data_IF_903534022213
#
_entry.id   IF_903534022213
#
_cell.length_a   1.000
_cell.length_b   1.000
_cell.length_c   1.000
_cell.angle_alpha   90.00
_cell.angle_beta   90.00
_cell.angle_gamma   90.00
#
_symmetry.space_group_name_H-M   'P 1'
#
loop_
_entity.id
_entity.type
_entity.pdbx_description
1 polymer ?
#
# COMPACT_ATOMS: atom_id res chain seq x y z
N UNK A 1 -17.91 -25.31 -21.34
CA UNK A 1 -16.73 -25.56 -21.56
C UNK A 1 -16.56 -24.70 -19.77
N UNK A 2 -15.95 -24.81 -18.44
CA UNK A 2 -16.01 -23.61 -17.56
C UNK A 2 -14.59 -23.52 -17.62
N UNK A 3 -14.24 -22.34 -17.96
CA UNK A 3 -13.15 -21.59 -17.76
C UNK A 3 -12.62 -21.77 -16.74
N UNK A 4 -11.69 -22.38 -16.84
CA UNK A 4 -10.25 -22.45 -15.35
C UNK A 4 -9.84 -21.25 -15.00
N UNK A 5 -10.11 -20.71 -14.21
CA UNK A 5 -9.41 -19.69 -13.33
C UNK A 5 -7.76 -19.79 -13.89
N UNK A 6 -7.15 -18.93 -14.61
CA UNK A 6 -5.78 -19.41 -15.21
C UNK A 6 -5.32 -18.58 -13.77
N UNK A 7 -4.76 -19.00 -12.98
CA UNK A 7 -3.66 -18.66 -11.80
C UNK A 7 -2.31 -17.56 -12.79
N UNK A 8 -2.72 -16.27 -12.58
CA UNK A 8 -2.20 -15.58 -12.84
C UNK A 8 0.18 -15.90 -11.95
N UNK A 9 0.86 -16.80 -12.37
CA UNK A 9 2.08 -17.29 -12.11
C UNK A 9 2.96 -15.84 -11.47
N UNK A 10 2.65 -14.80 -12.52
CA UNK A 10 3.39 -13.59 -12.88
C UNK A 10 3.17 -12.66 -11.26
N UNK A 11 1.81 -12.78 -11.06
CA UNK A 11 1.46 -12.20 -9.88
C UNK A 11 2.06 -12.69 -8.50
N UNK A 12 2.17 -14.04 -8.66
CA UNK A 12 1.89 -14.73 -7.38
C UNK A 12 3.55 -14.44 -7.06
N UNK A 13 4.85 -14.90 -8.26
CA UNK A 13 6.06 -14.60 -8.34
C UNK A 13 6.54 -13.16 -7.79
N UNK A 14 5.87 -11.91 -8.51
CA UNK A 14 5.88 -10.57 -8.12
C UNK A 14 5.72 -10.28 -6.14
N UNK A 15 4.88 -10.99 -5.82
CA UNK A 15 4.46 -11.38 -4.58
C UNK A 15 5.64 -11.97 -3.35
N UNK A 16 5.56 -13.12 -4.22
CA UNK A 16 6.87 -13.57 -3.39
C UNK A 16 8.05 -12.76 -3.66
N UNK A 17 8.66 -12.38 -4.48
CA UNK A 17 9.85 -11.63 -4.99
C UNK A 17 9.12 -10.11 -3.51
N UNK A 18 9.01 -9.75 -3.18
CA UNK A 18 7.83 -8.65 -2.83
C UNK A 18 8.23 -8.94 -1.00
N UNK A 19 7.88 -10.23 -0.84
CA UNK A 19 7.51 -11.13 0.22
C UNK A 19 9.73 -11.46 0.76
N UNK A 20 10.48 -11.61 -0.43
CA UNK A 20 11.38 -12.09 0.01
C UNK A 20 12.36 -10.66 -0.01
N UNK A 21 12.18 -9.14 -0.41
CA UNK A 21 12.91 -8.14 -0.42
C UNK A 21 11.95 -7.99 0.95
N UNK A 22 10.73 -7.85 1.42
CA UNK A 22 10.70 -7.66 2.76
C UNK A 22 11.55 -8.01 3.77
N UNK A 23 11.93 -9.49 3.79
CA UNK A 23 12.50 -10.26 4.65
C UNK A 23 14.02 -9.90 4.41
N UNK A 24 14.59 -9.09 3.28
CA UNK A 24 15.97 -9.27 3.50
C UNK A 24 16.26 -7.47 4.15
N UNK A 25 15.09 -6.55 3.81
CA UNK A 25 15.60 -5.67 4.83
C UNK A 25 14.76 -5.28 6.18
N UNK A 26 14.22 -5.80 6.60
CA UNK A 26 14.06 -6.50 7.90
C UNK A 26 15.52 -7.37 8.43
N UNK A 27 15.61 -7.97 8.46
CA UNK A 27 17.22 -8.72 8.46
C UNK A 27 18.12 -8.29 8.10
N UNK A 28 19.11 -7.41 7.89
CA UNK A 28 20.25 -7.08 7.20
C UNK A 28 21.58 -7.51 7.93
N UNK A 29 20.91 -9.01 9.04
CA UNK A 29 22.28 -8.76 9.89
C UNK A 29 23.05 -8.53 10.57
N UNK A 30 23.56 -6.77 10.01
CA UNK A 30 24.60 -6.22 10.91
C UNK A 30 23.78 -4.50 10.83
N UNK A 31 23.23 -4.27 11.73
CA UNK A 31 22.67 -2.59 11.55
C UNK A 31 24.11 -1.66 11.65
N UNK A 32 24.83 -1.84 11.92
CA UNK A 32 26.19 -0.95 11.61
C UNK A 32 26.75 -0.89 10.45
N UNK A 33 26.35 -1.88 9.48
CA UNK A 33 26.94 -1.98 7.82
C UNK A 33 25.87 -2.15 7.12
N UNK A 34 24.92 -1.82 7.11
CA UNK A 34 23.61 -1.67 6.09
C UNK A 34 24.20 -1.03 4.65
N UNK A 35 24.07 -1.53 3.46
CA UNK A 35 23.93 -1.28 2.80
C UNK A 35 22.86 -0.34 2.19
N UNK A 36 23.39 1.30 1.53
CA UNK A 36 22.18 2.13 1.04
C UNK A 36 21.16 1.79 0.42
N UNK A 37 21.41 0.52 -0.25
CA UNK A 37 19.48 0.58 -1.28
C UNK A 37 18.53 0.08 0.15
N UNK A 38 19.44 -0.86 1.07
CA UNK A 38 18.56 -1.65 2.16
C UNK A 38 18.32 -0.70 3.44
N UNK A 39 18.44 0.42 3.09
CA UNK A 39 18.34 1.34 3.94
C UNK A 39 16.89 2.09 3.94
N UNK A 40 16.30 2.37 4.56
CA UNK A 40 15.37 3.51 4.79
C UNK A 40 15.44 4.85 4.46
N UNK A 41 14.74 6.16 4.02
CA UNK A 41 15.14 7.21 3.30
C UNK A 41 14.49 7.85 4.95
N UNK A 42 15.62 8.84 5.52
CA UNK A 42 15.50 9.29 6.99
C UNK A 42 14.56 9.70 7.43
N UNK A 43 13.41 10.71 6.86
CA UNK A 43 12.11 11.39 6.71
C UNK A 43 11.71 11.42 5.31
N UNK A 44 12.66 12.67 4.22
CA UNK A 44 11.75 12.05 2.97
C UNK A 44 13.19 11.86 1.75
N UNK A 45 12.95 11.70 0.85
CA UNK A 45 13.16 10.36 0.05
C UNK A 45 12.34 9.34 -0.67
N UNK A 46 12.61 8.60 -1.06
CA UNK A 46 12.36 7.20 -1.46
C UNK A 46 13.55 6.16 -1.78
N UNK A 47 14.33 5.14 -1.09
CA UNK A 47 14.92 4.10 -1.04
C UNK A 47 14.33 3.38 -1.96
N UNK A 48 15.02 2.15 -2.50
CA UNK A 48 14.69 0.69 -2.94
C UNK A 48 13.83 0.15 -1.75
N UNK A 49 14.17 -0.01 -0.24
CA UNK A 49 13.72 -0.49 0.48
C UNK A 49 12.07 0.20 0.92
N UNK A 50 12.15 1.02 0.14
CA UNK A 50 10.64 2.06 0.66
C UNK A 50 9.61 1.73 -0.87
N UNK A 51 10.19 0.86 -1.45
CA UNK A 51 9.52 0.41 -2.31
C UNK A 51 8.54 -0.79 -2.22
N UNK A 52 8.62 -1.51 -0.93
CA UNK A 52 8.41 -2.78 -0.59
C UNK A 52 6.55 -2.51 -0.36
N UNK A 53 6.45 -1.73 0.62
CA UNK A 53 5.51 -1.60 1.55
C UNK A 53 4.41 -1.35 0.15
N UNK A 54 4.55 -0.16 -0.36
CA UNK A 54 3.37 0.19 -1.35
C UNK A 54 3.38 -0.79 -2.83
N UNK A 55 4.37 -1.30 -2.97
CA UNK A 55 4.22 -2.74 -3.66
C UNK A 55 3.08 -3.67 -3.18
N UNK A 56 3.33 -4.34 -1.83
CA UNK A 56 2.38 -4.95 -1.49
C UNK A 56 1.00 -4.84 -1.31
N UNK A 57 0.75 -3.22 -1.09
CA UNK A 57 -0.58 -2.20 -1.10
C UNK A 57 -1.43 -2.22 -2.93
N UNK A 58 -0.07 -2.17 -3.78
CA UNK A 58 -0.53 -2.04 -4.71
C UNK A 58 -0.75 -3.70 -5.34
N UNK A 59 -0.36 -4.96 -5.36
CA UNK A 59 -0.94 -5.72 -5.29
C UNK A 59 -1.54 -6.49 -4.80
N UNK A 60 -2.09 -6.29 -3.65
CA UNK A 60 -3.52 -6.21 -3.07
C UNK A 60 -4.29 -5.52 -3.70
N UNK A 61 -4.25 -4.48 -4.71
CA UNK A 61 -5.42 -4.14 -5.17
C UNK A 61 -5.44 -4.93 -6.68
N UNK A 62 -4.50 -5.28 -7.53
CA UNK A 62 -4.37 -6.10 -8.45
C UNK A 62 -4.88 -7.72 -8.48
N UNK A 63 -4.43 -7.94 -6.96
CA UNK A 63 -5.05 -8.95 -6.41
C UNK A 63 -6.81 -8.98 -6.39
N UNK A 64 -7.20 -8.29 -5.74
CA UNK A 64 -8.85 -8.03 -5.65
C UNK A 64 -9.38 -7.94 -7.04
N UNK A 65 -8.80 -7.19 -7.62
CA UNK A 65 -9.14 -7.12 -9.44
C UNK A 65 -9.46 -8.76 -10.01
N UNK A 66 -8.47 -9.21 -10.01
CA UNK A 66 -8.45 -11.15 -10.41
C UNK A 66 -9.22 -11.94 -9.32
N UNK A 67 -9.28 -11.51 -8.25
CA UNK A 67 -10.23 -12.73 -7.13
C UNK A 67 -11.39 -12.64 -6.96
N UNK A 68 -12.16 -11.00 -7.14
CA UNK A 68 -13.49 -10.49 -6.60
C UNK A 68 -14.09 -10.56 -8.04
N UNK A 69 -13.60 -9.75 -8.74
CA UNK A 69 -14.44 -8.88 -10.32
C UNK A 69 -15.13 -10.43 -10.80
N UNK A 70 -14.26 -11.12 -11.19
CA UNK A 70 -14.44 -12.80 -12.38
C UNK A 70 -16.13 -13.38 -11.47
N UNK A 71 -15.50 -13.28 -10.20
CA UNK A 71 -16.83 -13.98 -9.26
C UNK A 71 -18.00 -13.13 -9.51
N UNK A 72 -17.96 -12.00 -9.39
CA UNK A 72 -19.36 -10.83 -9.47
C UNK A 72 -19.68 -10.94 -11.11
N UNK A 73 -19.22 -10.97 -11.98
CA UNK A 73 -19.03 -11.42 -13.19
C UNK A 73 -19.79 -12.55 -13.40
N UNK A 74 -19.86 -13.46 -13.10
CA UNK A 74 -20.28 -14.88 -12.55
C UNK A 74 -21.53 -14.84 -12.03
N UNK A 75 -22.03 -14.08 -11.47
CA UNK A 75 -23.48 -13.50 -11.33
C UNK A 75 -23.06 -14.20 -9.49
N UNK A 76 -22.27 -14.08 -9.13
CA UNK A 76 -21.89 -14.37 -7.23
C UNK A 76 -23.00 -12.95 -6.34
N UNK A 77 -23.63 -13.34 -5.45
CA UNK A 77 -23.81 -12.15 -4.63
C UNK A 77 -23.04 -11.07 -4.70
N UNK A 78 -23.47 -9.76 -4.17
CA UNK A 78 -22.30 -8.75 -3.83
C UNK A 78 -22.41 -9.13 -2.70
N UNK A 79 -23.30 -8.90 -1.82
CA UNK A 79 -23.57 -9.27 -0.08
C UNK A 79 -22.80 -10.22 -0.02
N UNK A 80 -22.68 -11.68 -0.31
CA UNK A 80 -21.66 -12.80 0.07
C UNK A 80 -20.31 -12.04 -0.14
N UNK A 81 -19.86 -11.66 -1.62
CA UNK A 81 -18.80 -11.26 -1.72
C UNK A 81 -18.18 -10.22 -0.76
N UNK A 82 -19.10 -9.25 -0.42
CA UNK A 82 -18.71 -8.33 0.64
C UNK A 82 -18.58 -9.01 2.04
N UNK A 83 -19.37 -9.82 2.50
CA UNK A 83 -19.06 -10.38 3.99
C UNK A 83 -17.89 -11.18 3.74
N UNK A 84 -17.57 -11.74 2.82
CA UNK A 84 -16.30 -12.90 2.75
C UNK A 84 -14.83 -11.77 2.69
N UNK A 85 -15.15 -10.15 2.18
CA UNK A 85 -14.24 -9.57 1.84
C UNK A 85 -13.85 -9.02 3.42
N UNK A 86 -14.99 -8.50 4.24
CA UNK A 86 -14.94 -8.03 5.30
C UNK A 86 -14.27 -9.03 6.43
N UNK A 87 -14.83 -10.51 6.58
CA UNK A 87 -14.22 -11.37 7.04
C UNK A 87 -13.08 -11.10 6.72
N UNK A 88 -12.31 -11.83 6.03
CA UNK A 88 -10.92 -11.47 5.64
C UNK A 88 -10.14 -10.50 6.11
N UNK A 89 -10.72 -9.31 6.04
CA UNK A 89 -9.89 -8.14 6.81
C UNK A 89 -10.12 -8.20 7.69
N UNK A 90 -11.08 -8.98 8.83
CA UNK A 90 -10.88 -8.52 10.14
C UNK A 90 -10.50 -9.21 10.37
N UNK A 91 -10.13 -10.74 9.95
CA UNK A 91 -8.53 -11.74 10.23
C UNK A 91 -7.42 -11.12 9.92
N UNK A 92 -7.11 -10.15 9.18
CA UNK A 92 -5.72 -9.43 8.80
C UNK A 92 -5.62 -8.57 9.97
N UNK A 93 -6.65 -7.62 10.45
CA UNK A 93 -6.56 -6.79 11.33
C UNK A 93 -6.16 -7.28 12.91
N UNK A 94 -6.95 -8.16 13.11
CA UNK A 94 -6.95 -8.82 14.29
C UNK A 94 -5.75 -10.30 14.64
N UNK A 95 -5.00 -10.28 13.44
CA UNK A 95 -3.57 -10.94 13.16
C UNK A 95 -2.85 -10.07 13.45
N UNK A 96 -2.86 -8.74 12.94
CA UNK A 96 -1.73 -8.15 12.99
C UNK A 96 -1.81 -7.56 14.51
N UNK A 97 -2.66 -7.22 15.03
CA UNK A 97 -3.01 -6.82 16.49
C UNK A 97 -2.89 -7.98 17.38
N UNK A 98 -2.82 -9.04 17.67
CA UNK A 98 -2.30 -10.40 17.93
C UNK A 98 -0.66 -10.57 17.80
N UNK A 99 -0.42 -10.08 16.69
CA UNK A 99 1.08 -9.88 16.35
C UNK A 99 1.65 -8.79 17.81
N UNK A 100 1.34 -7.92 17.49
CA UNK A 100 1.65 -6.43 17.98
C UNK A 100 1.23 -6.79 19.76
N UNK A 101 0.52 -7.27 20.32
CA UNK A 101 0.03 -7.75 21.70
C UNK A 101 0.96 -8.89 22.20
N UNK A 102 1.42 -9.76 21.17
CA UNK A 102 2.24 -10.63 21.50
C UNK A 102 3.68 -10.24 21.33
N UNK A 103 4.14 -9.09 20.69
CA UNK A 103 5.29 -8.43 20.76
C UNK A 103 5.45 -7.87 21.72
N UNK A 104 4.24 -7.47 22.72
CA UNK A 104 4.82 -6.63 23.64
C UNK A 104 4.89 -7.48 25.13
N UNK A 105 4.45 -8.68 24.82
CA UNK A 105 4.72 -9.72 25.67
C UNK A 105 6.21 -10.29 25.89
N UNK A 106 6.46 -10.49 24.63
CA UNK A 106 7.73 -11.20 24.61
C UNK A 106 9.09 -10.04 24.95
N UNK A 107 8.53 -9.26 24.12
CA UNK A 107 9.69 -8.11 24.16
C UNK A 107 9.83 -6.82 25.14
N UNK A 108 10.30 -6.63 26.61
CA UNK A 108 9.85 -5.89 27.40
C UNK A 108 9.97 -4.34 27.21
N UNK A 109 10.99 -3.88 25.99
CA UNK A 109 11.54 -2.33 25.86
C UNK A 109 10.06 -1.98 24.70
N UNK A 110 9.51 -2.82 24.35
CA UNK A 110 8.15 -2.53 23.19
C UNK A 110 6.86 -2.32 23.85
N UNK A 111 6.40 -1.22 24.32
CA UNK A 111 5.14 -0.80 23.85
C UNK A 111 4.51 -0.84 22.91
N UNK A 112 2.67 -1.34 23.64
CA UNK A 112 2.29 -1.80 22.55
C UNK A 112 1.96 -0.90 21.23
N UNK A 113 1.38 -1.63 20.27
CA UNK A 113 1.49 -0.24 19.29
C UNK A 113 -0.11 -1.11 18.44
N UNK A 114 -1.03 -0.14 18.20
CA UNK A 114 -2.12 -0.21 17.31
C UNK A 114 -2.28 -0.14 16.34
N UNK A 115 -1.75 1.10 15.65
CA UNK A 115 -1.46 1.04 14.12
C UNK A 115 -0.71 -0.19 13.47
N UNK A 116 -0.12 -0.37 12.09
CA UNK A 116 0.45 -1.34 11.70
C UNK A 116 0.16 -1.82 10.36
N UNK A 117 1.57 -2.55 10.16
CA UNK A 117 1.37 -2.89 8.83
C UNK A 117 -0.15 -3.88 8.09
N UNK A 118 0.06 -4.77 8.87
CA UNK A 118 -1.10 -5.59 8.59
C UNK A 118 -2.67 -4.90 8.93
N UNK A 119 -3.05 -4.24 9.95
CA UNK A 119 -3.94 -3.52 10.03
C UNK A 119 -4.65 -2.37 9.04
N UNK A 120 -3.33 -1.90 7.78
CA UNK A 120 -3.24 -1.28 7.10
C UNK A 120 -3.75 -1.79 5.81
N UNK A 121 -2.96 -2.74 5.47
CA UNK A 121 -3.02 -3.73 4.29
C UNK A 121 -4.75 -4.04 4.96
N UNK A 122 -5.46 -4.70 5.82
CA UNK A 122 -6.77 -5.31 6.24
C UNK A 122 -7.89 -3.99 5.64
N UNK A 123 -7.24 -2.80 6.10
CA UNK A 123 -8.54 -1.79 5.89
C UNK A 123 -8.59 -1.38 4.44
N UNK A 124 -7.14 -1.18 3.86
CA UNK A 124 -7.61 -0.86 2.29
C UNK A 124 -8.29 -2.26 1.52
N UNK A 125 -7.28 -3.42 1.72
CA UNK A 125 -8.14 -4.55 1.12
C UNK A 125 -9.83 -4.81 1.33
N UNK A 126 -10.73 -4.23 2.63
CA UNK A 126 -11.87 -3.98 3.01
C UNK A 126 -12.66 -2.70 2.16
N UNK A 127 -11.64 -1.85 2.14
CA UNK A 127 -12.04 -0.46 1.16
C UNK A 127 -12.59 -0.75 -0.44
N UNK A 128 -10.85 -1.48 -0.57
CA UNK A 128 -10.64 -1.62 -2.06
C UNK A 128 -12.17 -2.54 -2.62
N UNK A 129 -12.04 -3.76 -1.76
CA UNK A 129 -13.11 -4.39 -2.21
C UNK A 129 -14.84 -4.25 -2.01
N UNK A 130 -14.76 -3.04 -1.46
CA UNK A 130 -16.24 -2.44 -1.32
C UNK A 130 -16.17 -2.01 -2.58
N UNK A 131 -14.86 -0.73 -3.20
CA UNK A 131 -14.94 0.00 -4.19
C UNK A 131 -15.38 -0.99 -5.45
N UNK A 132 -14.59 -1.99 -5.76
CA UNK A 132 -14.78 -3.06 -6.28
C UNK A 132 -15.94 -3.81 -6.86
N UNK A 133 -16.57 -3.95 -5.83
CA UNK A 133 -18.06 -4.51 -5.67
C UNK A 133 -19.43 -3.35 -6.09
N UNK A 134 -19.12 -2.49 -5.47
CA UNK A 134 -20.17 -1.47 -5.56
C UNK A 134 -19.69 0.18 -6.33
N UNK A 135 -19.14 0.15 -6.90
CA UNK A 135 -18.65 1.23 -7.79
C UNK A 135 -17.59 0.93 -8.92
N UNK A 136 -18.21 2.22 -10.01
CA UNK A 136 -17.63 1.92 -11.22
C UNK A 136 -16.41 2.57 -11.56
N UNK A 137 -15.60 2.57 -12.54
CA UNK A 137 -14.43 2.84 -12.89
C UNK A 137 -14.38 4.35 -12.58
N UNK A 138 -15.32 5.17 -12.68
CA UNK A 138 -15.21 6.65 -12.96
C UNK A 138 -15.60 6.82 -11.26
N UNK A 139 -15.88 6.47 -10.46
CA UNK A 139 -15.88 6.78 -9.25
C UNK A 139 -14.86 6.17 -8.44
N UNK A 140 -13.68 5.05 -8.82
CA UNK A 140 -12.63 5.06 -8.51
C UNK A 140 -11.77 5.15 -8.91
N UNK A 141 -11.33 6.25 -10.37
CA UNK A 141 -10.45 7.18 -10.35
C UNK A 141 -11.14 8.73 -9.71
N UNK A 142 -12.24 8.51 -9.13
CA UNK A 142 -12.68 10.46 -8.91
C UNK A 142 -12.08 10.34 -7.37
N UNK A 143 -12.28 8.66 -6.42
CA UNK A 143 -11.93 8.42 -5.58
C UNK A 143 -10.01 8.69 -4.78
N UNK A 144 -9.42 8.25 -6.04
CA UNK A 144 -8.54 8.25 -6.28
C UNK A 144 -7.64 9.58 -6.08
N UNK A 145 -8.17 10.73 -7.16
CA UNK A 145 -8.10 12.00 -7.43
C UNK A 145 -8.06 12.87 -5.97
N UNK A 146 -9.76 12.32 -5.34
CA UNK A 146 -9.69 13.09 -4.12
C UNK A 146 -9.15 12.69 -3.46
N UNK A 147 -8.84 11.32 -2.71
CA UNK A 147 -7.64 10.92 -1.77
C UNK A 147 -6.40 11.48 -1.93
N UNK A 148 -5.74 12.14 -3.11
CA UNK A 148 -4.51 12.56 -3.43
C UNK A 148 -4.28 14.01 -3.19
N UNK A 149 -5.06 14.18 -4.21
CA UNK A 149 -5.43 16.23 -3.84
C UNK A 149 -6.64 16.32 -2.53
N UNK A 150 -6.98 15.88 -2.31
CA UNK A 150 -7.69 16.34 -0.81
C UNK A 150 -6.56 16.10 0.61
N UNK A 151 -6.02 14.78 0.14
CA UNK A 151 -4.47 14.38 0.93
C UNK A 151 -3.64 15.61 1.47
N UNK A 152 -3.27 15.99 0.03
CA UNK A 152 -2.05 16.93 -0.24
C UNK A 152 -2.64 18.45 0.09
N UNK A 153 -4.04 18.53 0.10
CA UNK A 153 -4.81 19.88 1.24
C UNK A 153 -4.83 20.15 2.51
N UNK A 154 -4.64 18.72 3.16
CA UNK A 154 -4.35 18.18 4.24
C UNK A 154 -3.37 18.55 4.63
N UNK A 155 -1.82 17.98 3.99
CA UNK A 155 -0.83 18.59 4.58
C UNK A 155 -0.23 19.96 4.39
N UNK A 156 -0.68 20.41 3.52
CA UNK A 156 -0.70 22.06 3.02
C UNK A 156 -1.31 22.77 4.70
N UNK A 157 -2.65 22.22 4.55
CA UNK A 157 -2.97 22.80 5.89
C UNK A 157 -2.69 22.63 7.67
N UNK A 158 -1.68 21.28 7.31
CA UNK A 158 -0.81 21.07 8.29
C UNK A 158 0.22 22.07 8.61
N UNK A 159 0.66 22.51 7.27
CA UNK A 159 1.45 23.78 7.37
C UNK A 159 2.82 23.03 7.43
N UNK A 160 3.26 21.99 7.82
CA UNK A 160 4.72 21.57 7.90
C UNK A 160 4.35 20.26 7.62
N UNK A 161 5.74 19.49 7.14
CA UNK A 161 6.10 18.07 7.04
C UNK A 161 6.73 17.54 7.91
N UNK A 162 7.65 18.92 8.30
CA UNK A 162 8.58 18.17 10.12
C UNK A 162 8.15 16.76 10.45
N UNK A 163 8.53 15.95 11.14
CA UNK A 163 8.46 15.42 11.76
C UNK A 163 7.90 15.40 13.25
N UNK A 164 6.59 15.07 13.80
CA UNK A 164 6.56 14.82 15.19
C UNK A 164 5.24 16.31 15.20
N UNK A 165 5.64 17.29 14.18
CA UNK A 165 4.99 18.51 14.10
C UNK A 165 4.06 18.55 12.87
N UNK A 166 3.60 17.98 11.77
CA UNK A 166 2.59 17.33 10.71
C UNK A 166 1.44 17.06 11.19
N UNK A 167 0.41 17.28 10.34
CA UNK A 167 -0.85 16.93 10.39
C UNK A 167 -0.86 15.79 10.86
N UNK A 168 -0.31 14.49 10.19
CA UNK A 168 -0.13 12.81 10.45
C UNK A 168 0.01 12.93 11.92
N UNK A 169 1.28 13.00 12.33
CA UNK A 169 1.78 12.65 13.56
C UNK A 169 0.86 13.63 14.95
N UNK A 170 -0.16 14.72 14.50
CA UNK A 170 -0.89 15.19 15.43
C UNK A 170 -2.24 14.85 16.02
N UNK A 171 -3.00 14.24 14.48
CA UNK A 171 -3.78 13.35 14.40
C UNK A 171 -3.28 12.27 15.13
N UNK A 172 -2.31 11.06 14.85
CA UNK A 172 -1.98 10.04 15.40
C UNK A 172 -1.80 10.18 16.94
N UNK A 173 -1.35 10.96 17.43
CA UNK A 173 -1.08 11.34 19.15
C UNK A 173 -2.60 10.90 19.37
N UNK A 174 -3.00 12.12 18.75
CA UNK A 174 -4.33 12.23 19.41
C UNK A 174 -5.55 11.63 19.15
N UNK A 175 -5.45 10.14 18.49
CA UNK A 175 -6.26 9.00 17.98
C UNK A 175 -5.82 7.82 19.40
N UNK A 176 -4.35 7.70 18.97
CA UNK A 176 -3.67 6.05 19.23
C UNK A 176 -2.42 6.86 20.45
N UNK A 177 -2.95 8.08 20.93
CA UNK A 177 -2.09 8.43 22.34
C UNK A 177 -0.28 7.66 21.94
N UNK A 178 -0.38 6.76 23.23
CA UNK A 178 0.60 6.03 23.23
C UNK A 178 0.73 4.79 22.19
N UNK A 179 0.26 4.56 21.77
CA UNK A 179 -0.04 3.10 21.10
C UNK A 179 0.53 3.36 19.58
N UNK A 180 1.74 4.14 19.58
CA UNK A 180 2.16 4.80 17.89
C UNK A 180 3.44 3.72 18.13
N UNK A 181 4.01 3.63 16.91
CA UNK A 181 5.85 3.36 16.10
C UNK A 181 6.32 3.83 16.87
N UNK A 182 6.16 5.71 17.37
CA UNK A 182 7.88 6.47 17.88
C UNK A 182 6.62 7.28 18.35
N UNK A 183 7.55 7.79 19.78
CA UNK A 183 7.32 9.23 20.73
C UNK A 183 8.25 9.78 20.71
N UNK A 184 8.44 11.55 20.36
CA UNK A 184 9.20 12.54 20.90
C UNK A 184 9.67 12.27 22.24
N UNK A 185 10.26 12.12 22.59
CA UNK A 185 10.87 12.53 24.67
C UNK A 185 10.56 13.69 24.82
N UNK A 186 10.53 14.90 24.07
CA UNK A 186 10.39 16.10 23.84
C UNK A 186 9.28 16.78 24.11
N UNK A 187 8.48 16.28 22.53
CA UNK A 187 7.62 17.00 22.64
C UNK A 187 6.35 16.36 23.23
N UNK A 188 6.22 14.81 23.20
CA UNK A 188 5.29 13.98 23.93
C UNK A 188 4.38 13.80 22.98
N UNK A 189 4.53 13.98 21.42
CA UNK A 189 3.58 14.19 20.16
C UNK A 189 4.61 12.71 19.93
N UNK A 190 4.14 11.15 19.15
CA UNK A 190 3.31 10.21 18.43
C UNK A 190 3.61 10.61 17.30
N UNK A 191 4.31 9.22 16.33
CA UNK A 191 4.16 9.18 15.13
C UNK A 191 4.04 8.13 14.27
N UNK A 192 3.11 7.88 13.79
CA UNK A 192 3.13 6.00 13.14
C UNK A 192 2.71 6.41 11.44
N UNK A 193 3.99 6.07 11.03
CA UNK A 193 3.89 5.95 9.39
C UNK A 193 2.63 4.97 8.77
N UNK A 194 2.09 3.84 9.61
CA UNK A 194 0.58 3.44 9.22
C UNK A 194 -0.73 4.05 10.24
N UNK A 195 -0.50 4.94 10.61
CA UNK A 195 -1.72 6.10 11.01
C UNK A 195 -2.83 6.16 10.74
N UNK A 196 -3.63 7.22 11.11
CA UNK A 196 -5.08 6.93 10.11
C UNK A 196 -5.35 8.12 9.06
N UNK A 197 -4.43 8.85 9.17
CA UNK A 197 -4.66 9.95 8.06
C UNK A 197 -3.47 9.95 6.85
N UNK A 198 -2.26 8.76 7.11
CA UNK A 198 -1.56 8.22 5.95
C UNK A 198 -2.72 6.49 5.45
N UNK A 199 -3.38 6.29 5.88
CA UNK A 199 -3.88 5.15 5.23
C UNK A 199 -4.88 5.95 4.00
N UNK A 200 -4.89 7.47 4.06
CA UNK A 200 -5.97 7.59 2.96
C UNK A 200 -5.20 7.66 1.48
N UNK A 201 -4.15 8.11 1.79
CA UNK A 201 -3.10 7.96 0.10
C UNK A 201 -2.97 6.28 -0.51
N UNK A 202 -2.68 5.50 1.16
CA UNK A 202 -2.11 4.35 0.92
C UNK A 202 -3.39 3.41 0.36
N UNK A 203 -5.22 3.53 0.66
CA UNK A 203 -5.81 3.45 0.25
C UNK A 203 -5.93 3.77 -1.47
N UNK A 204 -5.53 5.11 -1.96
CA UNK A 204 -5.42 5.39 -3.09
C UNK A 204 -4.28 4.65 -4.09
N UNK A 205 -2.91 4.11 -2.99
CA UNK A 205 -2.36 3.00 -3.92
C UNK A 205 -2.95 1.68 -4.41
N UNK A 206 -3.47 1.42 -3.58
CA UNK A 206 -4.33 -0.05 -3.31
C UNK A 206 -5.31 -0.24 -4.28
N UNK A 207 -6.31 1.64 -4.59
CA UNK A 207 -7.14 1.35 -5.54
C UNK A 207 -6.41 1.73 -7.35
N UNK A 208 -5.19 2.34 -7.34
CA UNK A 208 -4.30 2.23 -8.44
C UNK A 208 -4.26 1.02 -8.86
N UNK A 209 -4.21 0.17 -7.88
CA UNK A 209 -3.52 -1.51 -8.19
C UNK A 209 -4.47 -2.09 -8.60
N UNK A 210 -6.03 -2.00 -8.23
CA UNK A 210 -7.64 -2.54 -8.53
C UNK A 210 -7.82 -2.23 -9.96
N UNK A 211 -7.12 -0.51 -10.63
CA UNK A 211 -6.95 -0.18 -11.97
C UNK A 211 -5.98 -0.74 -12.33
N UNK A 212 -4.99 -0.85 -11.98
CA UNK A 212 -3.93 -2.40 -13.13
C UNK A 212 -4.52 -3.43 -13.19
N UNK A 213 -5.24 -3.72 -12.37
CA UNK A 213 -5.46 -5.16 -12.10
C UNK A 213 -6.85 -5.33 -13.74
N UNK A 214 -7.58 -4.60 -13.51
CA UNK A 214 -8.62 -4.57 -14.47
C UNK A 214 -8.07 -4.32 -16.08
N UNK A 215 -7.30 -3.44 -16.64
CA UNK A 215 -6.27 -3.42 -17.27
C UNK A 215 -5.64 -4.34 -17.75
N UNK A 216 -4.89 -4.92 -16.36
CA UNK A 216 -4.40 -6.43 -17.14
C UNK A 216 -5.57 -7.68 -17.45
N UNK A 217 -6.50 -7.66 -16.71
CA UNK A 217 -7.75 -8.54 -16.84
C UNK A 217 -8.06 -8.38 -18.74
N UNK A 218 -8.48 -7.24 -18.78
CA UNK A 218 -8.47 -6.96 -20.14
C UNK A 218 -7.76 -6.69 -21.49
N UNK A 219 -6.38 -7.50 -21.02
CA UNK A 219 -5.35 -7.30 -21.94
C UNK A 219 -4.71 -6.40 -22.13
N UNK A 220 -5.38 -4.83 -21.91
CA UNK A 220 -4.81 -3.98 -21.74
C UNK A 220 -3.52 -3.26 -21.68
N UNK A 221 -2.36 -3.97 -21.88
CA UNK A 221 -0.86 -3.75 -21.47
C UNK A 221 -0.10 -3.10 -21.61
N UNK A 222 -0.69 -1.78 -23.25
CA UNK A 222 -0.51 -1.04 -23.43
C UNK A 222 -0.84 0.75 -22.77
N UNK A 223 -1.76 0.18 -22.00
CA UNK A 223 -3.02 1.04 -21.28
C UNK A 223 -2.26 1.06 -19.63
N UNK A 224 -2.12 -0.04 -19.81
CA UNK A 224 -1.10 -0.28 -18.35
C UNK A 224 0.49 0.55 -18.22
N UNK A 225 0.89 0.07 -19.40
CA UNK A 225 2.39 0.24 -19.32
C UNK A 225 2.46 2.38 -19.45
N UNK A 226 1.53 3.04 -20.63
CA UNK A 226 1.57 4.43 -20.61
C UNK A 226 1.03 4.62 -19.25
N UNK A 227 0.07 4.24 -17.86
CA UNK A 227 -0.40 4.39 -16.78
C UNK A 227 0.97 4.39 -15.92
N UNK A 228 1.64 3.29 -16.11
CA UNK A 228 2.70 3.40 -15.10
C UNK A 228 3.61 4.38 -15.44
N UNK A 229 4.09 4.47 -16.69
CA UNK A 229 4.87 5.71 -16.82
C UNK A 229 4.49 7.03 -16.91
N UNK A 230 2.86 7.48 -16.81
CA UNK A 230 2.24 8.83 -16.15
C UNK A 230 2.91 8.75 -14.65
N UNK A 231 1.87 7.70 -14.40
CA UNK A 231 2.73 7.57 -12.52
C UNK A 231 3.54 8.02 -12.45
N UNK A 232 4.59 7.33 -12.92
CA UNK A 232 6.40 8.13 -12.57
C UNK A 232 6.37 9.59 -13.06
N UNK A 233 5.93 10.18 -14.51
CA UNK A 233 5.82 11.49 -14.34
C UNK A 233 5.44 12.20 -13.44
N UNK A 234 4.39 12.07 -13.42
CA UNK A 234 3.52 12.60 -12.44
C UNK A 234 3.97 12.84 -10.91
N UNK A 235 4.48 11.65 -10.64
CA UNK A 235 5.24 10.88 -9.23
C UNK A 235 6.54 12.17 -9.13
N UNK A 236 7.05 12.31 -10.34
CA UNK A 236 8.67 12.89 -10.27
C UNK A 236 8.06 14.22 -10.21
N UNK A 237 7.41 14.59 -11.30
CA UNK A 237 7.04 16.08 -11.00
C UNK A 237 6.32 16.94 -10.23
N UNK A 238 5.67 16.10 -9.10
CA UNK A 238 5.23 16.56 -8.15
C UNK A 238 5.86 16.84 -7.00
N UNK A 239 7.28 15.54 -6.95
CA UNK A 239 8.29 15.74 -5.76
C UNK A 239 9.17 17.26 -5.68
N UNK A 240 8.89 17.49 -7.04
CA UNK A 240 9.65 19.20 -7.26
C UNK A 240 8.81 20.40 -5.78
N UNK A 241 7.46 19.68 -5.68
CA UNK A 241 6.75 20.63 -4.35
C UNK A 241 6.31 19.80 -3.26
N UNK A 242 6.38 18.25 -3.59
CA UNK A 242 5.95 17.93 -2.22
C UNK A 242 6.66 16.32 -2.15
N UNK A 243 7.78 16.54 -1.22
CA UNK A 243 8.63 15.19 -1.53
C UNK A 243 8.28 14.13 -1.59
N UNK A 244 9.26 12.89 -2.00
CA UNK A 244 8.62 11.68 -1.59
C UNK A 244 8.89 11.43 0.20
N UNK A 245 7.94 10.92 0.58
CA UNK A 245 7.90 11.08 1.65
C UNK A 245 6.94 9.67 2.50
N UNK A 246 7.46 8.13 2.82
CA UNK A 246 6.95 6.67 3.28
C UNK A 246 6.16 7.36 4.12
N UNK A 247 6.29 8.37 5.91
CA UNK A 247 6.36 7.83 7.01
C UNK A 247 4.78 8.92 6.64
N UNK A 248 4.49 9.66 5.44
CA UNK A 248 3.63 10.80 5.40
C UNK A 248 2.91 10.13 4.32
N UNK A 249 3.53 9.37 3.53
CA UNK A 249 2.52 8.31 2.41
C UNK A 249 2.14 9.25 1.68
N UNK A 250 2.92 10.38 1.01
CA UNK A 250 2.81 11.16 0.24
C UNK A 250 2.27 11.29 -1.13
N UNK A 251 1.23 11.83 -1.52
CA UNK A 251 0.97 11.76 -3.39
C UNK A 251 1.83 11.93 -3.81
N UNK A 252 2.97 12.58 -4.04
CA UNK A 252 4.43 11.79 -4.84
C UNK A 252 4.77 10.61 -4.50
N UNK A 253 4.69 10.21 -3.63
CA UNK A 253 5.32 8.79 -3.39
C UNK A 253 4.00 8.02 -3.83
N UNK A 254 2.69 8.04 -3.59
CA UNK A 254 1.80 7.07 -4.02
C UNK A 254 2.10 6.96 -5.56
N UNK A 255 2.23 8.20 -6.43
CA UNK A 255 2.45 8.17 -7.82
C UNK A 255 3.58 7.77 -8.68
N UNK A 256 4.52 7.98 -7.74
CA UNK A 256 6.22 7.45 -8.04
C UNK A 256 5.90 5.97 -7.68
N UNK A 257 5.73 4.99 -6.80
CA UNK A 257 5.75 3.75 -6.44
C UNK A 257 4.43 2.68 -6.86
N UNK A 258 3.62 3.69 -7.22
CA UNK A 258 2.90 2.77 -8.19
C UNK A 258 3.04 2.29 -9.29
N UNK A 259 3.71 3.57 -10.13
CA UNK A 259 4.38 3.39 -11.14
C UNK A 259 5.30 2.53 -11.78
N UNK A 260 6.38 2.63 -10.60
CA UNK A 260 7.19 0.99 -10.32
C UNK A 260 6.51 -0.13 -9.82
N UNK A 261 5.70 -0.26 -9.61
CA UNK A 261 4.97 -1.49 -9.23
C UNK A 261 3.87 -1.65 -10.47
N UNK A 262 3.62 -1.09 -11.60
CA UNK A 262 3.30 -1.15 -12.88
C UNK A 262 4.00 -1.74 -13.91
N UNK A 263 5.40 -1.35 -13.94
CA UNK A 263 6.52 -1.23 -14.59
C UNK A 263 7.25 -3.31 -13.75
N UNK A 264 7.11 -3.37 -12.72
CA UNK A 264 7.49 -4.54 -11.96
C UNK A 264 6.40 -5.19 -13.00
N UNK A 265 5.06 -5.19 -12.54
CA UNK A 265 4.06 -6.13 -12.72
C UNK A 265 4.05 -6.23 -13.99
N UNK A 266 4.44 -4.97 -15.07
CA UNK A 266 4.64 -5.79 -16.90
C UNK A 266 5.83 -6.57 -17.30
N UNK A 267 6.80 -6.58 -16.08
CA UNK A 267 8.30 -7.31 -16.32
C UNK A 267 7.73 -8.79 -16.21
N UNK A 268 7.07 -8.91 -14.82
CA UNK A 268 6.89 -10.31 -14.56
C UNK A 268 6.03 -10.89 -15.27
N UNK A 269 4.84 -9.75 -15.76
CA UNK A 269 4.15 -11.02 -16.89
C UNK A 269 4.68 -11.19 -17.87
N UNK A 270 5.77 -10.42 -18.58
CA UNK A 270 6.53 -10.64 -19.66
C UNK A 270 7.69 -11.29 -19.02
N UNK A 271 8.19 -12.00 -18.12
CA UNK A 271 9.06 -13.24 -17.68
C UNK A 271 8.51 -14.01 -17.20
N UNK A 272 7.16 -14.62 -16.87
CA UNK A 272 6.65 -15.86 -16.71
C UNK A 272 5.58 -15.95 -17.37
N UNK A 273 5.13 -15.17 -17.89
CA UNK A 273 3.99 -15.91 -18.86
C UNK A 273 4.30 -16.13 -20.68
N UNK A 274 5.34 -14.85 -20.66
CA UNK A 274 6.14 -15.31 -22.13
C UNK A 274 7.38 -15.92 -22.68
N UNK A 275 8.33 -15.69 -21.36
CA UNK A 275 9.47 -16.58 -21.51
C UNK A 275 9.49 -18.16 -21.13
N UNK A 276 8.59 -17.86 -20.27
CA UNK A 276 8.35 -19.40 -18.94
C UNK A 276 9.37 -19.64 -18.20
N UNK A 277 9.43 -18.17 -17.00
CA UNK A 277 10.08 -18.08 -16.31
C UNK A 277 10.18 -19.16 -15.18
N UNK A 278 10.44 -20.13 -14.38
CA UNK A 278 9.84 -20.74 -12.87
C UNK A 278 9.03 -19.72 -12.38
#
# INVERSE_FOLDING_TARGET
MSARSTRLASLDALRGCTVAAMLLVNDPGDWGHVYWPLEHAQWNGCTPTDLIFPFFLFVVGVSVALAILPRLERGASAAELTRAAMWRAARIVLLGLAINLLATWLLPDRGMRIPGVLQRIGVCFAAVALFAIRTRPRTQWCAIALLLLGYCGLLELGGTLAPWANLASRTDSAVFGHYVWSIDPLSGRGHDPEGLLSTLPALATTLLGLRAGCWLRRGRLKALGLGGLLSLALGAGWSLVLPFNKNLWTPSFVLWTAGWAVLALLAFHWLVERRGWP
#
